data_IF_439377053764
#
_entry.id   IF_439377053764
#
_cell.length_a   1.000
_cell.length_b   1.000
_cell.length_c   1.000
_cell.angle_alpha   90.00
_cell.angle_beta   90.00
_cell.angle_gamma   90.00
#
_symmetry.space_group_name_H-M   'P 1'
#
loop_
_entity.id
_entity.type
_entity.pdbx_description
1 polymer ?
#
# COMPACT_ATOMS: atom_id res chain seq x y z
N UNK A 1 30.24 -7.95 15.07
CA UNK A 1 29.33 -6.87 14.31
C UNK A 1 29.50 -5.63 14.37
N UNK A 2 30.08 -5.03 12.93
CA UNK A 2 30.44 -3.39 12.92
C UNK A 2 29.19 -2.51 13.78
N UNK A 3 29.70 -1.19 13.45
CA UNK A 3 28.90 -0.05 14.03
C UNK A 3 28.13 -0.16 12.37
N UNK A 4 28.77 -0.04 11.44
CA UNK A 4 27.63 -0.35 9.96
C UNK A 4 27.28 -1.02 10.41
N UNK A 5 26.80 -2.22 10.48
CA UNK A 5 26.19 -3.46 10.37
C UNK A 5 24.56 -2.90 10.97
N UNK A 6 24.86 -1.91 11.93
CA UNK A 6 23.88 -2.03 13.06
C UNK A 6 23.34 -0.79 12.54
N UNK A 7 23.69 -0.03 12.15
CA UNK A 7 23.61 1.44 11.25
C UNK A 7 22.09 0.75 10.05
N UNK A 8 23.17 -0.27 9.48
CA UNK A 8 22.04 -0.83 8.23
C UNK A 8 20.72 -1.16 8.57
N UNK A 9 21.09 -2.20 9.95
CA UNK A 9 19.83 -2.72 10.09
C UNK A 9 18.65 -1.98 10.98
N UNK A 10 19.35 -0.95 11.25
CA UNK A 10 18.25 0.02 11.99
C UNK A 10 17.79 0.64 10.62
N UNK A 11 17.83 1.26 9.59
CA UNK A 11 17.50 1.99 8.48
C UNK A 11 16.55 0.75 7.68
N UNK A 12 17.10 -0.23 7.55
CA UNK A 12 15.85 -1.48 7.12
C UNK A 12 15.16 -1.90 7.56
N UNK A 13 14.68 -1.64 9.28
CA UNK A 13 13.42 -1.45 10.04
C UNK A 13 12.65 -0.16 10.06
N UNK A 14 13.47 0.85 10.20
CA UNK A 14 12.47 2.17 9.48
C UNK A 14 12.09 2.16 8.35
N UNK A 15 12.64 1.17 7.32
CA UNK A 15 12.04 1.37 5.97
C UNK A 15 10.80 0.63 5.70
N UNK A 16 10.80 -1.19 6.46
CA UNK A 16 9.81 -1.50 6.62
C UNK A 16 8.33 -0.77 7.68
N UNK A 17 8.96 -0.08 8.67
CA UNK A 17 8.02 0.39 9.47
C UNK A 17 7.41 1.60 8.43
N UNK A 18 7.98 2.56 7.43
CA UNK A 18 7.09 3.13 6.57
C UNK A 18 6.29 2.70 5.46
N UNK A 19 6.87 1.12 5.17
CA UNK A 19 6.19 0.90 4.26
C UNK A 19 4.66 0.36 4.64
N UNK A 20 5.28 -0.66 5.71
CA UNK A 20 3.72 -0.87 6.59
C UNK A 20 2.65 0.42 6.87
N UNK A 21 3.00 1.16 7.02
CA UNK A 21 2.51 2.38 7.22
C UNK A 21 1.61 2.75 6.03
N UNK A 22 2.54 3.27 4.93
CA UNK A 22 2.15 3.50 3.55
C UNK A 22 0.84 2.43 3.09
N UNK A 23 1.12 1.39 3.31
CA UNK A 23 0.48 0.17 2.70
C UNK A 23 -1.36 0.27 3.47
N UNK A 24 -1.29 0.38 4.70
CA UNK A 24 -2.38 0.64 5.63
C UNK A 24 -2.98 1.75 5.58
N UNK A 25 -1.76 3.03 5.31
CA UNK A 25 -2.71 4.62 4.17
C UNK A 25 -3.79 3.93 3.10
N UNK A 26 -2.87 3.68 2.18
CA UNK A 26 -3.55 2.72 1.01
C UNK A 26 -5.30 2.19 1.27
N UNK A 27 -4.88 1.17 2.35
CA UNK A 27 -6.08 0.51 2.37
C UNK A 27 -7.25 1.09 2.59
N UNK A 28 -7.01 1.84 3.77
CA UNK A 28 -7.76 3.08 4.17
C UNK A 28 -8.15 4.28 3.11
N UNK A 29 -7.60 4.65 2.02
CA UNK A 29 -8.16 5.39 1.52
C UNK A 29 -8.89 4.58 0.38
N UNK A 30 -8.50 3.62 -0.15
CA UNK A 30 -9.23 2.87 -0.77
C UNK A 30 -10.63 2.16 -0.37
N UNK A 31 -10.74 2.14 0.97
CA UNK A 31 -11.83 1.51 1.76
C UNK A 31 -13.25 3.09 1.90
N UNK A 32 -12.49 3.65 1.42
CA UNK A 32 -13.58 5.03 1.57
C UNK A 32 -13.97 5.03 0.47
N UNK A 33 -13.81 4.44 -0.86
CA UNK A 33 -14.55 4.40 -2.23
C UNK A 33 -15.71 3.38 -1.84
N UNK A 34 -16.99 3.91 -2.72
CA UNK A 34 -17.95 2.88 -2.54
C UNK A 34 -17.87 1.50 -3.32
N UNK A 35 -18.60 0.85 -2.74
CA UNK A 35 -18.16 -0.68 -3.10
C UNK A 35 -17.04 -1.21 -3.21
N UNK A 36 -15.81 -0.95 -2.65
CA UNK A 36 -14.03 -1.53 -2.63
C UNK A 36 -14.02 -1.91 -0.88
N UNK A 37 -13.57 -2.95 -0.88
CA UNK A 37 -12.71 -3.29 0.05
C UNK A 37 -11.50 -3.60 0.18
N UNK A 38 -10.78 -3.28 1.07
CA UNK A 38 -9.26 -3.34 1.24
C UNK A 38 -9.13 -3.78 1.77
N UNK A 39 -7.38 -4.72 1.73
CA UNK A 39 -6.74 -4.80 3.20
C UNK A 39 -5.47 -5.24 2.60
N UNK A 40 -4.64 -5.15 3.57
CA UNK A 40 -3.01 -5.43 3.73
C UNK A 40 -3.01 -7.05 4.05
N UNK A 41 -2.14 -7.59 2.98
CA UNK A 41 -1.90 -8.95 3.13
C UNK A 41 -0.29 -9.23 2.67
N UNK A 42 0.40 -9.17 3.93
CA UNK A 42 1.79 -9.24 3.95
C UNK A 42 2.40 -7.76 3.40
N UNK A 43 3.28 -7.94 1.87
CA UNK A 43 3.56 -6.92 1.76
C UNK A 43 3.14 -6.30 0.49
N UNK A 44 1.55 -6.70 0.52
CA UNK A 44 0.49 -6.44 -0.51
C UNK A 44 -0.63 -5.74 -0.26
N UNK A 45 -1.16 -4.37 -0.79
CA UNK A 45 -2.32 -4.35 -0.67
C UNK A 45 -3.47 -4.91 -1.32
N UNK A 46 -4.69 -5.75 -0.82
CA UNK A 46 -5.50 -6.28 -1.80
C UNK A 46 -7.07 -5.31 -1.92
N UNK A 47 -7.38 -5.17 -3.50
CA UNK A 47 -8.52 -4.61 -3.59
C UNK A 47 -9.47 -5.87 -4.02
N UNK A 48 -10.36 -5.60 -3.67
CA UNK A 48 -11.89 -6.16 -3.30
C UNK A 48 -13.03 -5.51 -3.82
N UNK A 49 -13.92 -5.50 -5.06
CA UNK A 49 -15.40 -5.13 -5.60
C UNK A 49 -15.34 -5.39 -6.67
N UNK A 50 -16.72 -5.07 -6.91
CA UNK A 50 -16.99 -5.63 -8.42
C UNK A 50 -16.99 -4.48 -9.47
N UNK A 51 -16.82 -5.13 -10.66
CA UNK A 51 -16.25 -4.47 -11.99
C UNK A 51 -14.84 -3.50 -11.45
N UNK A 52 -13.79 -3.75 -10.55
CA UNK A 52 -12.87 -3.15 -10.36
C UNK A 52 -11.80 -2.98 -11.57
N UNK A 53 -11.80 -3.76 -12.46
CA UNK A 53 -11.03 -3.43 -13.77
C UNK A 53 -11.45 -2.15 -14.36
N UNK A 54 -12.98 -2.23 -14.83
CA UNK A 54 -13.37 -0.93 -15.59
C UNK A 54 -13.39 -0.34 -14.46
N UNK A 55 -13.64 0.25 -13.24
CA UNK A 55 -13.24 1.40 -12.79
C UNK A 55 -11.89 1.65 -12.11
N UNK A 56 -11.44 0.88 -12.08
CA UNK A 56 -9.96 1.55 -12.64
C UNK A 56 -9.33 2.46 -13.31
N UNK A 57 -9.81 1.58 -15.02
CA UNK A 57 -9.82 2.71 -16.11
C UNK A 57 -10.42 3.80 -15.98
N UNK A 58 -11.50 4.11 -15.34
CA UNK A 58 -12.27 5.10 -15.58
C UNK A 58 -11.73 6.12 -14.14
N UNK A 59 -11.90 6.07 -13.28
CA UNK A 59 -11.75 6.62 -12.24
C UNK A 59 -10.32 6.88 -11.50
N UNK A 60 -10.08 8.33 -11.54
CA UNK A 60 -8.95 8.92 -11.22
C UNK A 60 -8.48 8.39 -9.91
N UNK A 61 -9.52 8.31 -9.08
CA UNK A 61 -9.11 8.25 -7.67
C UNK A 61 -8.36 6.81 -7.15
N UNK A 62 -8.71 5.82 -7.88
CA UNK A 62 -8.57 3.93 -7.82
C UNK A 62 -7.05 4.29 -9.09
N UNK A 63 -7.07 4.59 -9.58
CA UNK A 63 -5.73 4.91 -10.69
C UNK A 63 -4.56 5.66 -9.46
N UNK A 64 -4.72 6.57 -8.95
CA UNK A 64 -4.07 7.21 -7.72
C UNK A 64 -3.20 6.27 -6.98
N UNK A 65 -4.27 5.69 -6.09
CA UNK A 65 -4.04 4.74 -5.37
C UNK A 65 -2.76 3.52 -5.97
N UNK A 66 -3.39 3.48 -7.21
CA UNK A 66 -2.48 2.20 -8.00
C UNK A 66 -0.70 2.75 -8.32
N UNK A 67 -0.92 4.20 -8.56
CA UNK A 67 0.39 4.91 -9.08
C UNK A 67 1.82 5.41 -7.90
N UNK A 68 0.75 4.66 -6.40
CA UNK A 68 2.12 4.59 -5.74
C UNK A 68 2.63 3.61 -5.84
N UNK A 69 2.35 2.29 -6.08
CA UNK A 69 2.93 0.85 -6.07
C UNK A 69 3.39 0.75 -7.04
N UNK A 70 3.54 1.30 -8.38
CA UNK A 70 4.73 1.37 -9.20
C UNK A 70 6.00 2.12 -9.08
#
# INVERSE_FOLDING_TARGET
MSALDGLLGRAEHLGEVRAARRRRDIAEEANALPGISAHVESDAVILEGRGLLDRWLREASLRNIGRILL
#
